data_IF_086318867472
#
_entry.id   IF_086318867472
#
_cell.length_a   1.000
_cell.length_b   1.000
_cell.length_c   1.000
_cell.angle_alpha   90.00
_cell.angle_beta   90.00
_cell.angle_gamma   90.00
#
_symmetry.space_group_name_H-M   'P 1'
#
loop_
_entity.id
_entity.type
_entity.pdbx_description
1 polymer ?
#
# COMPACT_ATOMS: atom_id res chain seq x y z
N UNK A 1 47.23 3.32 -14.64
CA UNK A 1 46.56 2.56 -14.47
C UNK A 1 45.10 2.28 -13.57
N UNK A 2 46.02 2.31 -12.76
CA UNK A 2 44.87 2.37 -11.29
C UNK A 2 43.61 3.31 -11.58
N UNK A 3 43.81 4.95 -11.68
CA UNK A 3 42.32 5.26 -12.07
C UNK A 3 41.12 4.90 -13.37
N UNK A 4 42.15 4.06 -14.79
CA UNK A 4 41.35 3.20 -15.48
C UNK A 4 40.54 2.29 -14.97
N UNK A 5 41.23 1.92 -13.96
CA UNK A 5 40.31 0.33 -13.38
C UNK A 5 39.06 0.84 -12.22
N UNK A 6 39.97 2.02 -11.42
CA UNK A 6 38.63 2.40 -10.53
C UNK A 6 37.26 2.85 -11.46
N UNK A 7 37.65 3.36 -12.49
CA UNK A 7 36.36 3.90 -13.14
C UNK A 7 35.68 2.84 -13.59
N UNK A 8 36.36 1.45 -14.41
CA UNK A 8 35.97 0.83 -14.77
C UNK A 8 35.05 -0.20 -14.21
N UNK A 9 35.62 0.03 -12.95
CA UNK A 9 34.63 -0.37 -11.50
C UNK A 9 33.37 -0.04 -11.18
N UNK A 10 33.63 1.47 -11.13
CA UNK A 10 32.58 2.13 -10.87
C UNK A 10 31.44 2.22 -11.59
N UNK A 11 32.11 2.33 -12.92
CA UNK A 11 30.45 2.46 -14.34
C UNK A 11 30.21 0.86 -13.95
N UNK A 12 30.67 -0.30 -13.83
CA UNK A 12 30.29 -1.87 -13.70
C UNK A 12 29.34 -2.00 -12.60
N UNK A 13 29.65 -1.23 -11.23
CA UNK A 13 28.62 -0.99 -10.32
C UNK A 13 27.75 -0.27 -11.00
N UNK A 14 27.07 0.73 -11.02
CA UNK A 14 26.08 1.78 -11.23
C UNK A 14 25.88 0.62 -12.69
N UNK A 15 26.58 0.43 -13.90
CA UNK A 15 25.33 -0.42 -14.65
C UNK A 15 24.58 -1.37 -14.07
N UNK A 16 25.20 -2.22 -13.08
CA UNK A 16 24.12 -3.59 -12.60
C UNK A 16 23.03 -3.07 -11.18
N UNK A 17 23.31 -1.69 -11.26
CA UNK A 17 22.33 -0.92 -10.37
C UNK A 17 20.91 -0.13 -11.36
N UNK A 18 21.67 0.42 -12.62
CA UNK A 18 20.37 0.60 -13.71
C UNK A 18 19.76 -0.74 -13.97
N UNK A 19 20.67 -2.20 -14.35
CA UNK A 19 19.90 -2.88 -14.54
C UNK A 19 18.76 -3.67 -13.77
N UNK A 20 19.38 -3.33 -12.31
CA UNK A 20 18.48 -4.03 -11.44
C UNK A 20 17.10 -2.88 -10.99
N UNK A 21 17.37 -2.00 -11.62
CA UNK A 21 15.81 -0.18 -11.56
C UNK A 21 15.45 -0.78 -13.06
N UNK A 22 16.00 -0.96 -13.94
CA UNK A 22 15.13 -0.93 -14.77
C UNK A 22 14.49 -2.56 -15.02
N UNK A 23 14.64 -3.61 -14.29
CA UNK A 23 14.20 -4.29 -13.90
C UNK A 23 12.84 -4.27 -13.45
N UNK A 24 12.89 -3.73 -12.17
CA UNK A 24 12.05 -3.57 -11.00
C UNK A 24 10.92 -2.37 -12.18
N UNK A 25 11.00 -1.36 -12.32
CA UNK A 25 10.51 -0.57 -13.72
C UNK A 25 9.57 -1.48 -14.46
N UNK A 26 10.27 -2.18 -15.16
CA UNK A 26 9.63 -2.82 -16.51
C UNK A 26 8.87 -4.03 -15.80
N UNK A 27 9.17 -4.79 -14.80
CA UNK A 27 7.83 -5.42 -13.79
C UNK A 27 6.87 -4.81 -13.64
N UNK A 28 6.87 -3.55 -13.07
CA UNK A 28 5.75 -2.58 -12.37
C UNK A 28 5.18 -2.06 -13.75
N UNK A 29 5.37 -1.53 -14.90
CA UNK A 29 4.70 -0.87 -16.05
C UNK A 29 4.18 -2.95 -16.24
N UNK A 30 5.00 -3.30 -16.53
CA UNK A 30 4.01 -5.24 -17.26
C UNK A 30 2.64 -5.24 -16.43
N UNK A 31 3.39 -5.71 -15.03
CA UNK A 31 2.01 -5.37 -14.18
C UNK A 31 0.46 -4.30 -14.00
N UNK A 32 1.14 -3.48 -13.85
CA UNK A 32 0.16 -2.23 -14.32
C UNK A 32 -0.49 -2.70 -15.69
N UNK A 33 -0.25 -2.70 -17.00
CA UNK A 33 -0.71 -3.76 -18.01
C UNK A 33 -1.75 -4.47 -17.63
N UNK A 34 -1.05 -5.75 -17.24
CA UNK A 34 -2.01 -6.61 -17.30
C UNK A 34 -2.96 -6.28 -15.94
N UNK A 35 -2.88 -5.53 -15.36
CA UNK A 35 -3.67 -5.11 -14.34
C UNK A 35 -5.48 -4.58 -15.08
N UNK A 36 -4.69 -3.19 -15.78
CA UNK A 36 -5.32 -2.53 -16.36
C UNK A 36 -6.22 -3.38 -17.46
N UNK A 37 -5.55 -4.63 -18.50
CA UNK A 37 -6.40 -5.53 -19.14
C UNK A 37 -7.34 -6.20 -18.26
N UNK A 38 -6.74 -6.99 -17.47
CA UNK A 38 -7.28 -8.13 -16.19
C UNK A 38 -9.00 -7.14 -15.95
N UNK A 39 -8.72 -5.71 -15.54
CA UNK A 39 -9.60 -4.99 -15.01
C UNK A 39 -10.72 -4.43 -16.32
N UNK A 40 -10.48 -4.30 -17.02
CA UNK A 40 -11.22 -4.34 -18.90
C UNK A 40 -12.09 -5.09 -19.12
N UNK A 41 -11.31 -6.46 -19.03
CA UNK A 41 -11.81 -7.63 -19.30
C UNK A 41 -12.56 -8.16 -18.31
N UNK A 42 -12.24 -8.27 -17.02
CA UNK A 42 -12.88 -8.84 -15.96
C UNK A 42 -14.23 -8.00 -15.67
N UNK A 43 -14.23 -6.46 -15.63
CA UNK A 43 -15.29 -4.91 -15.32
C UNK A 43 -16.40 -5.81 -16.72
N UNK A 44 -16.28 -6.15 -18.07
CA UNK A 44 -17.36 -6.39 -18.94
C UNK A 44 -17.80 -7.32 -18.58
N UNK A 45 -17.01 -8.79 -18.31
CA UNK A 45 -17.55 -10.03 -17.67
C UNK A 45 -17.95 -10.11 -16.66
N UNK A 46 -17.84 -9.32 -15.59
CA UNK A 46 -18.50 -9.45 -14.14
C UNK A 46 -19.76 -8.56 -14.32
N UNK A 47 -20.21 -7.35 -15.39
CA UNK A 47 -21.29 -6.70 -15.39
C UNK A 47 -22.25 -7.26 -16.36
N UNK A 48 -21.56 -8.56 -17.24
CA UNK A 48 -22.61 -9.42 -17.91
C UNK A 48 -23.06 -10.70 -17.08
N UNK A 49 -22.49 -10.86 -15.91
CA UNK A 49 -22.92 -11.89 -15.38
C UNK A 49 -23.49 -11.05 -13.53
N UNK A 50 -24.32 -10.60 -13.54
CA UNK A 50 -24.31 -9.42 -12.33
C UNK A 50 -24.92 -9.80 -11.01
N UNK A 51 -24.56 -11.37 -11.10
CA UNK A 51 -24.93 -12.15 -9.72
C UNK A 51 -23.62 -13.43 -9.75
N UNK A 52 -22.89 -14.04 -10.80
CA UNK A 52 -21.99 -15.21 -10.50
C UNK A 52 -21.11 -14.88 -9.62
N UNK A 53 -21.11 -15.60 -8.53
CA UNK A 53 -20.12 -15.88 -7.56
C UNK A 53 -18.99 -16.26 -8.32
N UNK A 54 -17.84 -16.16 -7.37
CA UNK A 54 -16.20 -16.61 -7.82
C UNK A 54 -15.66 -15.56 -8.58
N UNK A 55 -16.24 -15.52 -9.90
CA UNK A 55 -15.11 -15.03 -11.14
C UNK A 55 -14.92 -13.74 -10.83
N UNK A 56 -16.05 -12.56 -10.57
CA UNK A 56 -16.00 -11.38 -9.72
C UNK A 56 -14.77 -11.21 -8.52
N UNK A 57 -14.50 -12.02 -7.78
CA UNK A 57 -13.35 -12.55 -6.27
C UNK A 57 -12.26 -12.69 -7.20
N UNK A 58 -11.80 -13.25 -7.90
CA UNK A 58 -11.26 -13.77 -8.95
C UNK A 58 -10.61 -12.47 -9.87
N UNK A 59 -11.26 -12.04 -10.39
CA UNK A 59 -11.07 -10.38 -11.16
C UNK A 59 -10.01 -9.55 -10.46
N UNK A 60 -11.42 -9.10 -9.09
CA UNK A 60 -10.72 -8.34 -8.08
C UNK A 60 -9.31 -8.66 -7.52
N UNK A 61 -9.10 -9.83 -6.76
CA UNK A 61 -7.90 -10.36 -6.25
C UNK A 61 -6.71 -10.07 -7.37
N UNK A 62 -7.17 -10.47 -8.74
CA UNK A 62 -5.77 -10.74 -9.44
C UNK A 62 -5.62 -9.20 -9.64
N UNK A 63 -6.39 -8.05 -9.98
CA UNK A 63 -5.90 -6.65 -9.64
C UNK A 63 -5.60 -6.01 -8.90
N UNK A 64 -6.07 -6.72 -7.41
CA UNK A 64 -5.03 -5.81 -6.36
C UNK A 64 -3.96 -6.85 -6.08
N UNK A 65 -4.20 -7.48 -6.15
CA UNK A 65 -2.18 -8.48 -6.46
C UNK A 65 -1.19 -7.90 -7.03
N UNK A 66 -1.71 -7.64 -8.29
CA UNK A 66 -0.59 -7.01 -9.45
C UNK A 66 -0.68 -5.44 -9.13
N UNK A 67 -1.50 -4.78 -8.54
CA UNK A 67 -1.20 -3.43 -8.20
C UNK A 67 -0.62 -3.55 -7.13
N UNK A 68 -0.70 -4.44 -6.64
CA UNK A 68 0.53 -5.20 -5.08
C UNK A 68 1.76 -5.01 -5.51
N UNK A 69 1.74 -5.93 -6.54
CA UNK A 69 3.15 -6.07 -6.68
C UNK A 69 3.73 -4.64 -7.66
N UNK A 70 3.31 -3.95 -8.42
CA UNK A 70 3.52 -2.77 -8.88
C UNK A 70 4.18 -1.69 -8.28
N UNK A 71 3.41 -1.28 -7.09
CA UNK A 71 3.72 -0.57 -6.25
C UNK A 71 4.86 -1.14 -5.09
N UNK A 72 4.93 -2.69 -5.17
CA UNK A 72 6.20 -2.73 -4.05
C UNK A 72 7.27 -3.00 -5.21
N UNK A 73 7.49 -3.04 -6.73
CA UNK A 73 8.29 -2.60 -7.67
C UNK A 73 8.75 -1.68 -7.97
N UNK A 74 7.88 -0.80 -7.80
CA UNK A 74 8.17 0.74 -7.74
C UNK A 74 9.10 1.37 -6.38
N UNK A 75 8.75 0.89 -5.40
CA UNK A 75 9.37 1.17 -3.83
C UNK A 75 10.53 0.49 -3.75
N UNK A 76 10.78 -0.74 -4.78
CA UNK A 76 12.48 -1.24 -4.63
C UNK A 76 13.16 -0.37 -5.74
N UNK A 77 12.89 -0.18 -6.51
CA UNK A 77 13.35 0.70 -7.44
C UNK A 77 13.75 2.08 -6.93
N UNK A 78 12.85 3.20 -6.24
CA UNK A 78 13.57 4.41 -5.41
C UNK A 78 14.39 3.94 -4.20
N UNK A 79 14.36 2.64 -4.07
CA UNK A 79 15.79 1.86 -2.86
C UNK A 79 15.24 2.22 -1.71
N UNK A 80 13.53 1.56 -1.28
CA UNK A 80 12.65 0.86 -0.54
C UNK A 80 13.51 -0.20 0.19
N UNK A 81 13.66 -0.14 0.94
CA UNK A 81 14.43 -2.30 1.63
C UNK A 81 13.86 -3.25 0.97
N UNK A 82 13.84 -4.15 0.66
CA UNK A 82 13.51 -5.29 0.33
C UNK A 82 12.56 -5.76 1.87
N UNK A 83 13.60 -5.61 3.22
CA UNK A 83 12.85 -5.70 4.64
C UNK A 83 11.99 -5.08 4.70
N UNK A 84 11.94 -3.99 4.45
CA UNK A 84 10.63 -2.94 4.52
C UNK A 84 9.22 -3.51 4.27
N UNK A 85 9.59 -3.62 2.72
CA UNK A 85 8.55 -4.06 1.62
C UNK A 85 7.88 -5.42 2.38
N UNK A 86 8.39 -7.03 2.51
CA UNK A 86 8.78 -7.93 3.45
C UNK A 86 7.62 -7.85 4.56
N UNK A 87 8.24 -6.87 5.14
CA UNK A 87 7.19 -6.47 6.48
C UNK A 87 6.48 -6.35 6.66
N UNK A 88 5.73 -5.15 5.83
CA UNK A 88 4.43 -4.96 5.34
C UNK A 88 4.06 -6.10 5.06
N UNK A 89 4.27 -7.01 3.99
CA UNK A 89 3.37 -7.91 3.55
C UNK A 89 2.90 -8.68 4.66
N UNK A 90 4.42 -9.33 5.54
CA UNK A 90 3.58 -10.48 6.80
C UNK A 90 2.61 -9.47 7.22
N UNK A 91 2.51 -8.78 7.80
CA UNK A 91 1.36 -7.77 8.59
C UNK A 91 0.33 -8.26 7.82
N UNK A 92 0.40 -7.94 6.70
CA UNK A 92 -0.94 -8.03 5.64
C UNK A 92 -1.58 -9.42 5.27
N UNK A 93 -0.61 -10.45 5.63
CA UNK A 93 -1.17 -11.73 5.40
C UNK A 93 -1.10 -12.18 7.16
N UNK A 94 -0.82 -11.71 8.03
CA UNK A 94 -1.70 -11.54 9.83
C UNK A 94 -3.33 -10.64 9.48
N UNK A 95 -3.22 -10.15 8.71
CA UNK A 95 -4.44 -9.66 8.26
C UNK A 95 -5.13 -10.20 7.56
N UNK A 96 -5.15 -11.12 7.03
CA UNK A 96 -5.69 -11.61 5.68
C UNK A 96 -6.31 -12.86 6.75
N UNK A 97 -5.03 -13.78 7.24
CA UNK A 97 -5.73 -14.52 8.18
C UNK A 97 -6.40 -14.10 9.64
N UNK A 98 -6.07 -13.03 9.91
CA UNK A 98 -7.20 -12.68 11.03
C UNK A 98 -8.85 -12.11 10.23
N UNK A 99 -8.97 -11.57 9.77
CA UNK A 99 -9.82 -11.06 9.24
C UNK A 99 -11.32 -12.35 8.55
N UNK A 100 -10.21 -13.24 7.61
CA UNK A 100 -10.68 -13.94 7.38
C UNK A 100 -11.61 -15.25 8.31
N UNK A 101 -10.78 -15.27 8.86
CA UNK A 101 -11.61 -16.53 10.21
C UNK A 101 -12.22 -15.50 10.78
N UNK A 102 -12.34 -14.18 11.22
CA UNK A 102 -13.41 -13.51 12.01
C UNK A 102 -14.99 -13.23 10.89
N UNK A 103 -14.36 -13.44 10.03
CA UNK A 103 -15.77 -13.52 9.03
C UNK A 103 -16.18 -14.67 8.60
N UNK A 104 -15.80 -15.77 8.37
CA UNK A 104 -15.76 -17.10 7.78
C UNK A 104 -16.71 -18.03 9.33
N UNK A 105 -16.03 -17.47 10.21
CA UNK A 105 -16.91 -18.24 11.80
C UNK A 105 -17.79 -17.35 12.10
N UNK A 106 -18.16 -15.86 11.47
CA UNK A 106 -19.39 -15.76 11.78
C UNK A 106 -18.88 -14.69 13.11
N UNK A 107 -17.77 -14.50 13.37
CA UNK A 107 -17.67 -14.28 14.91
C UNK A 107 -18.48 -12.67 14.99
N UNK A 108 -18.32 -11.92 14.26
CA UNK A 108 -19.12 -10.34 14.29
C UNK A 108 -21.01 -10.24 14.79
N UNK A 109 -21.00 -11.21 13.62
CA UNK A 109 -22.69 -11.48 13.63
C UNK A 109 -23.00 -12.37 14.63
N UNK A 110 -22.74 -13.22 15.22
CA UNK A 110 -22.31 -13.55 16.56
C UNK A 110 -22.17 -12.91 18.10
N UNK A 111 -21.45 -12.12 17.93
CA UNK A 111 -21.32 -11.37 19.00
C UNK A 111 -22.40 -10.34 19.09
N UNK A 112 -22.91 -9.37 18.07
CA UNK A 112 -23.84 -8.32 18.05
C UNK A 112 -25.29 -9.13 17.93
N UNK A 113 -25.22 -10.47 17.95
CA UNK A 113 -26.34 -11.41 18.23
C UNK A 113 -27.17 -11.12 19.37
N UNK A 114 -26.14 -11.33 20.25
CA UNK A 114 -25.67 -12.03 21.81
C UNK A 114 -25.94 -10.85 22.66
N UNK A 115 -25.21 -9.45 22.23
CA UNK A 115 -25.81 -8.17 22.74
C UNK A 115 -26.76 -7.59 22.63
N UNK A 116 -27.27 -7.96 21.42
CA UNK A 116 -28.93 -7.35 20.90
C UNK A 116 -29.96 -8.40 21.64
N UNK A 117 -29.50 -9.36 21.92
CA UNK A 117 -30.50 -10.36 22.75
C UNK A 117 -30.74 -9.88 24.26
N UNK A 118 -29.93 -8.53 25.22
CA UNK A 118 -29.72 -8.43 26.26
C UNK A 118 -30.29 -6.89 26.20
N UNK A 119 -29.87 -6.13 25.13
CA UNK A 119 -29.49 -4.85 25.16
C UNK A 119 -31.59 -4.53 24.49
N UNK A 120 -31.86 -5.10 23.26
CA UNK A 120 -32.76 -5.15 22.35
C UNK A 120 -33.81 -5.79 22.36
N UNK A 121 -34.29 -6.45 23.76
CA UNK A 121 -35.05 -7.55 23.27
C UNK A 121 -36.50 -7.58 22.72
N UNK A 122 -37.17 -6.57 22.28
CA UNK A 122 -38.23 -5.69 21.58
C UNK A 122 -37.90 -5.69 20.21
N UNK A 123 -36.67 -5.47 19.58
CA UNK A 123 -35.75 -5.64 18.12
C UNK A 123 -36.22 -7.02 17.02
N UNK A 124 -36.84 -7.17 16.34
CA UNK A 124 -36.69 -8.52 16.00
C UNK A 124 -35.60 -9.54 15.48
N UNK A 125 -35.19 -10.44 15.80
CA UNK A 125 -34.45 -11.56 15.74
C UNK A 125 -33.13 -11.25 14.76
N UNK A 126 -34.04 -11.45 13.56
CA UNK A 126 -32.98 -11.07 12.46
C UNK A 126 -32.66 -9.87 12.16
N UNK A 127 -33.05 -8.89 12.66
CA UNK A 127 -32.50 -7.65 12.82
C UNK A 127 -31.12 -6.93 13.20
N UNK A 128 -31.52 -7.73 14.45
CA UNK A 128 -30.71 -7.59 15.81
C UNK A 128 -28.71 -7.12 15.50
N UNK A 129 -28.29 -8.30 14.54
CA UNK A 129 -26.86 -7.96 14.48
C UNK A 129 -26.66 -7.07 13.81
N UNK A 130 -27.03 -6.25 12.58
CA UNK A 130 -27.44 -5.33 11.77
C UNK A 130 -27.54 -4.08 12.55
N UNK A 131 -28.65 -3.85 13.80
CA UNK A 131 -28.53 -2.50 14.16
C UNK A 131 -27.79 -2.47 15.24
N UNK A 132 -27.15 -3.12 15.95
CA UNK A 132 -26.29 -3.22 17.52
C UNK A 132 -24.69 -3.28 16.63
N UNK A 133 -24.34 -4.07 15.27
CA UNK A 133 -23.20 -3.77 14.22
C UNK A 133 -23.04 -2.35 13.70
N UNK A 134 -23.96 -1.72 13.34
CA UNK A 134 -24.23 -0.31 12.81
C UNK A 134 -23.64 0.33 13.70
N UNK A 135 -24.70 0.49 15.01
CA UNK A 135 -24.38 1.25 16.61
C UNK A 135 -23.34 1.08 16.71
N UNK A 136 -22.37 0.21 17.38
CA UNK A 136 -21.39 0.20 18.18
C UNK A 136 -20.11 0.73 16.89
N UNK A 137 -20.53 0.37 15.18
CA UNK A 137 -19.01 0.55 14.70
C UNK A 137 -19.77 2.72 13.99
N UNK A 138 -21.36 2.89 14.11
CA UNK A 138 -21.02 4.59 13.94
C UNK A 138 -20.48 5.03 15.01
N UNK A 139 -20.57 4.54 16.05
CA UNK A 139 -20.33 5.06 17.91
C UNK A 139 -18.14 5.12 17.56
N UNK A 140 -17.73 4.02 16.98
CA UNK A 140 -16.30 3.90 16.51
C UNK A 140 -16.05 5.21 15.65
N UNK A 141 -16.34 5.37 14.55
CA UNK A 141 -16.77 5.61 12.92
C UNK A 141 -16.53 7.25 13.61
N UNK A 142 -17.82 7.69 14.67
CA UNK A 142 -17.29 9.07 15.44
C UNK A 142 -16.30 9.31 16.19
N UNK A 143 -15.79 8.52 16.95
CA UNK A 143 -14.55 8.79 17.22
C UNK A 143 -13.48 8.72 15.99
N UNK A 144 -13.25 7.98 15.07
CA UNK A 144 -12.18 8.13 14.40
C UNK A 144 -12.71 9.52 13.49
N UNK A 145 -14.14 9.88 13.09
CA UNK A 145 -14.26 11.46 12.40
C UNK A 145 -13.53 12.47 13.27
N UNK A 146 -13.87 12.14 14.80
CA UNK A 146 -13.50 13.17 15.95
C UNK A 146 -11.84 13.28 15.45
N UNK A 147 -11.21 12.65 15.92
CA UNK A 147 -9.68 12.64 15.69
C UNK A 147 -9.65 13.15 13.81
N UNK A 148 -10.11 12.96 12.95
CA UNK A 148 -10.16 13.18 11.65
C UNK A 148 -10.98 15.03 11.85
N UNK A 149 -11.31 15.52 12.41
CA UNK A 149 -11.95 16.57 12.89
C UNK A 149 -11.07 17.26 13.33
N UNK A 150 -10.28 16.88 14.42
CA UNK A 150 -9.26 17.37 14.96
C UNK A 150 -7.97 18.04 14.49
N UNK A 151 -7.41 17.34 13.49
CA UNK A 151 -6.60 17.71 12.37
C UNK A 151 -6.86 18.18 11.27
N UNK A 152 -8.08 18.55 10.98
CA UNK A 152 -8.60 19.33 9.61
C UNK A 152 -8.79 20.90 10.18
N UNK A 153 -8.30 21.43 8.78
CA UNK A 153 -8.67 22.83 8.75
C UNK A 153 -9.78 23.11 7.58
N UNK A 154 -10.65 23.99 8.38
CA UNK A 154 -11.86 24.18 7.85
C UNK A 154 -13.42 23.24 8.36
N UNK A 155 -14.33 24.21 8.61
CA UNK A 155 -15.12 24.17 9.37
C UNK A 155 -16.28 22.86 8.43
N UNK A 156 -16.12 23.10 7.38
CA UNK A 156 -16.84 22.28 6.48
C UNK A 156 -16.19 20.28 6.38
N UNK A 157 -14.75 20.71 6.40
CA UNK A 157 -14.13 19.24 6.17
C UNK A 157 -14.06 18.46 8.03
N UNK A 158 -13.93 19.71 9.20
CA UNK A 158 -14.66 18.52 10.23
C UNK A 158 -15.61 17.97 10.32
N UNK A 159 -17.14 18.64 9.73
CA UNK A 159 -18.43 18.34 9.53
C UNK A 159 -18.43 17.31 8.92
N UNK A 160 -17.93 17.70 8.01
CA UNK A 160 -17.51 15.94 6.77
C UNK A 160 -17.06 14.78 7.86
N UNK A 161 -15.28 15.45 8.38
CA UNK A 161 -15.13 14.00 8.92
C UNK A 161 -15.69 13.51 9.81
N UNK A 162 -16.62 13.90 10.67
CA UNK A 162 -17.62 13.15 11.78
C UNK A 162 -18.55 12.54 11.08
N UNK A 163 -19.33 13.14 10.09
CA UNK A 163 -20.91 12.44 9.47
C UNK A 163 -20.16 11.18 8.65
N UNK A 164 -19.01 11.70 7.59
CA UNK A 164 -18.39 10.61 7.44
C UNK A 164 -17.94 9.51 8.09
N UNK A 165 -17.29 9.27 9.66
CA UNK A 165 -16.82 8.80 10.45
C UNK A 165 -18.06 7.77 10.80
N UNK A 166 -18.74 8.56 11.09
CA UNK A 166 -20.27 8.21 11.89
C UNK A 166 -20.99 7.33 10.65
N UNK A 167 -21.19 7.53 9.14
CA UNK A 167 -21.67 6.75 8.03
C UNK A 167 -21.15 5.40 7.90
N UNK A 168 -19.49 5.79 7.73
CA UNK A 168 -18.66 5.11 7.16
C UNK A 168 -18.96 3.92 8.68
N UNK A 169 -18.71 4.27 9.82
CA UNK A 169 -18.77 3.19 10.66
C UNK A 169 -19.84 2.14 10.54
N UNK A 170 -20.94 3.27 10.40
CA UNK A 170 -22.33 2.26 10.66
C UNK A 170 -22.45 1.26 9.18
N UNK A 171 -22.07 1.84 8.25
CA UNK A 171 -22.00 0.56 6.62
C UNK A 171 -20.62 -0.38 7.22
N UNK A 172 -20.20 -0.15 7.73
CA UNK A 172 -18.45 -0.96 8.02
C UNK A 172 -19.42 -2.23 9.12
N UNK A 173 -19.86 -1.56 10.18
CA UNK A 173 -21.21 -2.57 11.24
C UNK A 173 -22.06 -3.46 10.82
N UNK A 174 -22.53 -2.88 9.82
CA UNK A 174 -24.03 -3.70 8.83
C UNK A 174 -23.33 -4.66 7.82
N UNK A 175 -22.20 -4.22 6.93
CA UNK A 175 -21.31 -5.38 6.38
C UNK A 175 -21.05 -6.75 7.51
N UNK A 176 -20.02 -6.15 8.43
CA UNK A 176 -19.83 -7.46 9.49
C UNK A 176 -20.75 -7.69 9.94
N UNK A 177 -22.26 -7.44 10.18
CA UNK A 177 -23.48 -7.83 10.74
C UNK A 177 -23.73 -9.39 9.37
N UNK A 178 -23.51 -9.19 8.29
CA UNK A 178 -23.85 -10.51 7.55
C UNK A 178 -22.69 -11.59 8.04
N UNK A 179 -23.33 -12.30 7.74
CA UNK A 179 -23.38 -14.29 7.59
C UNK A 179 -22.99 -14.14 6.21
N UNK A 180 -21.76 -13.98 6.21
CA UNK A 180 -21.39 -13.94 4.81
C UNK A 180 -21.28 -15.33 4.10
N UNK A 181 -20.25 -16.79 4.99
CA UNK A 181 -20.26 -17.60 4.81
C UNK A 181 -18.69 -17.79 4.91
N UNK A 182 -18.39 -19.33 4.49
CA UNK A 182 -16.35 -19.08 4.45
C UNK A 182 -16.06 -18.76 3.41
N UNK A 183 -16.18 -19.19 2.39
CA UNK A 183 -15.81 -18.40 1.03
C UNK A 183 -15.61 -16.80 0.87
N UNK A 184 -16.93 -16.03 1.12
CA UNK A 184 -16.86 -14.50 0.72
C UNK A 184 -16.11 -14.19 2.06
N UNK A 185 -16.42 -14.80 3.40
CA UNK A 185 -15.00 -14.28 4.47
C UNK A 185 -13.75 -14.17 3.87
N UNK A 186 -13.22 -15.72 3.15
CA UNK A 186 -12.13 -15.51 2.97
C UNK A 186 -11.93 -14.53 2.06
N UNK A 187 -12.66 -14.66 1.12
CA UNK A 187 -12.75 -13.24 -0.49
C UNK A 187 -12.50 -11.62 0.03
N UNK A 188 -13.04 -11.52 0.91
CA UNK A 188 -13.04 -10.20 1.68
C UNK A 188 -11.81 -10.30 2.90
N UNK A 189 -11.02 -11.52 3.79
CA UNK A 189 -9.74 -11.38 3.93
C UNK A 189 -8.73 -11.01 3.05
N UNK A 190 -8.75 -11.53 2.28
CA UNK A 190 -7.52 -11.49 1.15
C UNK A 190 -7.25 -10.14 0.30
N UNK A 191 -9.21 -9.65 0.28
CA UNK A 191 -9.07 -8.36 -0.52
C UNK A 191 -8.14 -6.75 0.59
N UNK A 192 -8.87 -7.11 1.66
CA UNK A 192 -8.52 -6.32 2.76
C UNK A 192 -6.95 -6.49 3.40
N UNK A 193 -6.32 -7.48 3.02
CA UNK A 193 -5.17 -7.83 2.95
C UNK A 193 -3.98 -7.04 2.08
N UNK A 194 -4.38 -7.18 0.69
CA UNK A 194 -3.92 -6.49 -0.48
C UNK A 194 -3.97 -4.81 -0.37
N UNK A 195 -5.00 -4.51 0.41
CA UNK A 195 -4.91 -3.12 0.90
C UNK A 195 -4.63 -2.39 1.89
N UNK A 196 -4.36 -3.27 2.83
CA UNK A 196 -3.48 -3.43 3.79
C UNK A 196 -1.80 -3.30 3.36
N UNK A 197 -1.47 -4.32 2.76
CA UNK A 197 -0.24 -4.38 2.34
C UNK A 197 0.20 -2.85 1.32
N UNK A 198 -0.94 -2.54 0.32
CA UNK A 198 -0.50 -1.08 -0.33
C UNK A 198 -0.10 -0.11 0.66
N UNK A 199 -1.49 0.41 1.35
CA UNK A 199 -1.88 0.83 2.41
C UNK A 199 -0.33 1.27 3.57
N UNK A 200 0.32 0.05 3.77
CA UNK A 200 1.42 0.19 4.99
C UNK A 200 2.71 0.60 4.03
N UNK A 201 2.65 0.28 3.03
CA UNK A 201 3.83 0.22 2.19
C UNK A 201 3.88 2.07 1.47
N UNK A 202 2.44 2.41 1.19
CA UNK A 202 1.71 4.42 1.24
C UNK A 202 2.17 4.83 2.31
N UNK A 203 2.38 4.62 3.59
CA UNK A 203 2.28 4.82 5.27
C UNK A 203 3.32 4.97 5.55
N UNK A 204 4.30 4.15 4.92
CA UNK A 204 5.90 3.92 5.24
C UNK A 204 6.73 5.31 4.42
N UNK A 205 6.16 5.39 3.06
CA UNK A 205 6.61 6.38 2.41
C UNK A 205 6.04 8.01 3.42
N UNK A 206 5.21 8.08 3.08
CA UNK A 206 4.49 9.15 3.82
C UNK A 206 5.09 9.35 5.17
N UNK A 207 5.22 8.49 5.78
CA UNK A 207 6.52 9.10 7.10
C UNK A 207 7.73 8.64 6.86
N UNK A 208 8.32 7.98 6.13
CA UNK A 208 10.55 8.18 6.27
C UNK A 208 10.46 9.22 5.09
N UNK A 209 9.88 9.52 4.24
CA UNK A 209 10.46 10.01 2.84
C UNK A 209 10.90 8.76 1.40
N UNK A 210 11.47 9.13 1.04
CA UNK A 210 12.13 8.56 -0.24
C UNK A 210 13.96 9.34 -0.10
N UNK A 211 14.88 8.70 0.70
CA UNK A 211 16.17 9.45 0.27
C UNK A 211 16.41 9.76 -1.11
N UNK A 212 16.42 11.28 -1.74
CA UNK A 212 16.62 10.86 -2.80
C UNK A 212 18.44 10.98 -3.04
N UNK A 213 18.88 11.45 -1.91
CA UNK A 213 20.54 11.66 -2.16
C UNK A 213 21.08 10.16 -2.25
N UNK A 214 20.91 9.71 -1.64
CA UNK A 214 21.07 8.10 -1.86
C UNK A 214 20.18 7.22 -2.73
N UNK A 215 20.08 8.00 -3.81
CA UNK A 215 19.02 7.02 -4.86
C UNK A 215 20.23 7.32 -5.71
N UNK A 216 20.46 9.40 -5.74
CA UNK A 216 21.43 9.83 -6.68
C UNK A 216 22.87 9.50 -6.81
N UNK A 217 23.33 8.90 -5.42
CA UNK A 217 24.31 8.18 -4.86
C UNK A 217 24.59 6.77 -5.55
N UNK A 218 23.92 5.98 -5.85
CA UNK A 218 23.46 4.67 -6.44
C UNK A 218 24.29 4.83 -7.48
N UNK A 219 23.80 5.85 -8.56
CA UNK A 219 23.68 6.04 -10.15
C UNK A 219 25.53 7.40 -10.09
N UNK A 220 26.21 7.79 -9.17
CA UNK A 220 27.30 9.43 -9.28
C UNK A 220 28.05 8.37 -8.69
N UNK A 221 29.01 8.59 -9.87
CA UNK A 221 30.44 8.07 -9.75
C UNK A 221 31.65 8.97 -8.78
N UNK A 222 31.45 8.37 -7.45
CA UNK A 222 31.70 9.75 -6.23
C UNK A 222 33.52 9.59 -6.33
N UNK A 223 33.74 8.24 -6.55
CA UNK A 223 35.35 8.77 -5.94
C UNK A 223 36.37 8.49 -7.84
N UNK A 224 35.82 8.12 -8.83
CA UNK A 224 36.57 8.81 -10.05
C UNK A 224 36.17 10.13 -9.93
N UNK A 225 34.89 10.90 -9.74
CA UNK A 225 35.14 12.89 -9.44
C UNK A 225 36.01 13.17 -8.69
N UNK A 226 36.11 12.99 -7.22
CA UNK A 226 37.05 13.39 -5.92
C UNK A 226 38.12 13.36 -6.37
N UNK A 227 38.77 11.78 -7.06
CA UNK A 227 40.29 11.73 -7.26
C UNK A 227 40.55 12.73 -8.76
N UNK A 228 39.36 12.75 -9.60
CA UNK A 228 39.77 13.84 -10.81
C UNK A 228 40.19 15.25 -10.26
N UNK A 229 39.21 15.52 -9.19
CA UNK A 229 39.52 16.67 -8.60
C UNK A 229 40.52 17.25 -7.90
N UNK A 230 40.97 16.28 -7.14
CA UNK A 230 42.33 16.15 -6.28
C UNK A 230 43.12 16.19 -7.06
N UNK A 231 43.55 15.36 -8.63
CA UNK A 231 44.40 15.25 -9.58
C UNK A 231 44.55 16.36 -10.43
N UNK A 232 43.09 17.26 -10.68
CA UNK A 232 43.52 18.88 -11.16
C UNK A 232 43.82 19.86 -10.23
N UNK A 233 43.40 19.84 -8.85
CA UNK A 233 44.07 20.99 -8.08
C UNK A 233 45.40 20.61 -7.58
N UNK A 234 46.23 19.34 -8.06
CA UNK A 234 47.71 19.13 -7.50
C UNK A 234 48.15 19.69 -9.42
N UNK A 235 47.39 19.71 -10.25
CA UNK A 235 48.22 20.08 -11.50
C UNK A 235 48.07 21.54 -11.62
N UNK A 236 47.54 22.06 -11.17
CA UNK A 236 46.87 23.51 -10.66
C UNK A 236 48.29 24.08 -9.75
N UNK A 237 48.47 23.22 -8.95
CA UNK A 237 49.43 24.14 -7.76
C UNK A 237 50.99 23.58 -8.57
N UNK A 238 51.26 22.97 -9.66
CA UNK A 238 52.56 22.81 -10.20
C UNK A 238 52.39 23.44 -11.71
N UNK A 239 51.50 23.99 -11.87
CA UNK A 239 51.56 24.92 -13.11
C UNK A 239 51.70 26.63 -13.08
N UNK A 240 52.85 27.14 -13.47
CA UNK A 240 53.71 28.39 -13.02
C UNK A 240 52.67 29.20 -13.41
N UNK A 241 52.65 30.08 -12.35
CA UNK A 241 51.26 31.35 -12.62
C UNK A 241 51.54 31.97 -13.48
N UNK A 242 50.17 32.17 -14.12
CA UNK A 242 50.02 32.38 -15.52
C UNK A 242 50.38 33.56 -15.66
N UNK A 243 51.40 34.01 -17.31
CA UNK A 243 51.54 34.88 -17.25
C UNK A 243 50.36 35.89 -17.83
N UNK A 244 50.09 36.49 -16.90
CA UNK A 244 48.54 37.72 -17.10
C UNK A 244 49.40 38.73 -18.10
N UNK A 245 48.85 38.62 -19.41
CA UNK A 245 48.67 39.56 -20.32
C UNK A 245 47.15 40.24 -20.24
#
# INVERSE_FOLDING_TARGET
MAHTDLAKAEASAIKGEIARVAAFVGIAIFVVLLALILAFVGTSLFVAEWLLGSIGWGVLHGVLLLVSIAVACGLAAVGVSGARIGRAFLVAVGVVVGVSLLLSLALPNRLYTSIGASVLPGVEPGVRPLVVGAAIWAVIGLVGGLIGALRASGAGVRIGALIGGVVLGALIGAVTAIDTGPQVGIGIGIAVGYLTWIGLMGADIARTGVDTDALKARFYPKQTIETSKETLAWLQSKMPPGSGS
#
